data_IF_898905311598
#
_entry.id   IF_898905311598
#
_cell.length_a   1.000
_cell.length_b   1.000
_cell.length_c   1.000
_cell.angle_alpha   90.00
_cell.angle_beta   90.00
_cell.angle_gamma   90.00
#
_symmetry.space_group_name_H-M   'P 1'
#
loop_
_entity.id
_entity.type
_entity.pdbx_description
1 polymer ?
#
# COMPACT_ATOMS: atom_id res chain seq x y z
N UNK A 1 14.17 -11.05 4.29
CA UNK A 1 13.28 -11.32 3.08
C UNK A 1 13.77 -9.99 2.80
N UNK A 2 13.42 -9.98 1.37
CA UNK A 2 14.70 -9.20 -0.06
C UNK A 2 13.26 -8.19 0.31
N UNK A 3 13.22 -7.03 0.21
CA UNK A 3 11.97 -5.94 0.02
C UNK A 3 11.15 -6.21 -1.34
N UNK A 4 9.91 -6.46 -1.54
CA UNK A 4 9.20 -6.94 -2.46
C UNK A 4 8.72 -5.50 -3.23
N UNK A 5 9.56 -5.15 -4.73
CA UNK A 5 9.17 -4.21 -5.51
C UNK A 5 8.54 -3.73 -6.39
N UNK A 6 7.62 -5.02 -6.63
CA UNK A 6 6.62 -5.17 -7.83
C UNK A 6 5.57 -4.08 -7.47
N UNK A 7 5.12 -3.44 -8.39
CA UNK A 7 3.78 -2.55 -8.05
C UNK A 7 3.01 -2.71 -7.21
N UNK A 8 2.72 -1.52 -6.78
CA UNK A 8 1.90 -1.65 -5.58
C UNK A 8 0.50 -2.17 -5.46
N UNK A 9 -0.22 -1.79 -6.98
CA UNK A 9 -1.44 -2.58 -7.80
C UNK A 9 -1.13 -4.04 -7.35
N UNK A 10 0.15 -5.03 -7.93
CA UNK A 10 0.32 -6.30 -8.05
C UNK A 10 0.16 -6.42 -6.76
N UNK A 11 0.87 -6.22 -5.67
CA UNK A 11 1.42 -6.58 -4.17
C UNK A 11 -0.04 -6.61 -3.83
N UNK A 12 -1.05 -5.73 -3.65
CA UNK A 12 -2.28 -5.51 -2.95
C UNK A 12 -3.32 -6.64 -3.76
N UNK A 13 -3.15 -6.89 -4.87
CA UNK A 13 -4.26 -7.69 -5.81
C UNK A 13 -3.59 -9.39 -4.80
N UNK A 14 -3.42 -9.44 -4.00
CA UNK A 14 -3.22 -10.75 -3.20
C UNK A 14 -4.06 -10.78 -2.41
N UNK A 15 -4.29 -9.30 -1.52
CA UNK A 15 -5.10 -9.42 -0.54
C UNK A 15 -6.91 -8.80 -0.98
N UNK A 16 -6.39 -8.02 -2.04
CA UNK A 16 -7.72 -7.16 -2.42
C UNK A 16 -8.49 -7.39 -3.60
N UNK A 17 -9.67 -7.23 -4.23
CA UNK A 17 -10.49 -7.17 -4.72
C UNK A 17 -10.23 -6.31 -5.49
N UNK A 18 -10.71 -6.29 -6.78
CA UNK A 18 -10.47 -4.42 -7.85
C UNK A 18 -10.63 -3.53 -7.18
N UNK A 19 -12.64 -3.52 -6.72
CA UNK A 19 -13.12 -2.62 -6.21
C UNK A 19 -12.16 -1.90 -5.02
N UNK A 20 -11.67 -2.97 -4.12
CA UNK A 20 -11.16 -2.61 -2.62
C UNK A 20 -9.53 -2.45 -3.10
N UNK A 21 -8.68 -2.22 -4.39
CA UNK A 21 -7.80 -1.58 -4.40
C UNK A 21 -7.72 -0.24 -4.92
N UNK A 22 -8.81 -0.35 -5.11
CA UNK A 22 -8.98 1.38 -6.33
C UNK A 22 -9.70 2.29 -4.73
N UNK A 23 -10.05 1.99 -3.95
CA UNK A 23 -10.29 2.74 -2.51
C UNK A 23 -9.06 2.54 -1.33
N UNK A 24 -8.48 1.49 -1.74
CA UNK A 24 -6.98 0.99 -1.14
C UNK A 24 -5.87 2.70 -1.36
N UNK A 25 -6.00 2.65 -2.92
CA UNK A 25 -4.99 3.61 -3.55
C UNK A 25 -5.47 4.96 -3.40
N UNK A 26 -6.70 5.22 -3.27
CA UNK A 26 -7.30 6.95 -3.23
C UNK A 26 -7.64 6.93 -2.44
N UNK A 27 -8.32 6.31 -1.35
CA UNK A 27 -8.87 7.07 0.13
C UNK A 27 -7.15 6.98 1.15
N UNK A 28 -7.64 7.76 2.07
CA UNK A 28 -6.34 8.32 3.23
C UNK A 28 -6.78 7.27 3.99
N UNK A 29 -5.18 6.46 4.19
CA UNK A 29 -5.24 5.50 5.31
C UNK A 29 -4.75 6.09 6.17
N UNK A 30 -4.75 5.48 7.31
CA UNK A 30 -4.77 5.67 9.01
C UNK A 30 -2.71 5.43 9.19
N UNK A 31 -2.62 4.77 8.38
CA UNK A 31 -1.50 4.51 8.19
C UNK A 31 -0.24 5.01 8.20
N UNK A 32 -0.86 5.92 7.05
CA UNK A 32 0.06 6.65 6.28
C UNK A 32 -0.63 8.03 6.69
N UNK A 33 -0.19 8.54 7.55
CA UNK A 33 -0.83 10.14 8.44
C UNK A 33 -2.06 10.70 7.70
N UNK A 34 -2.60 9.44 7.28
CA UNK A 34 -4.08 10.21 6.29
C UNK A 34 -3.90 10.94 5.17
N UNK A 35 -2.50 10.17 4.60
CA UNK A 35 -2.41 10.26 3.36
C UNK A 35 -3.17 9.43 2.07
N UNK A 36 -4.00 9.18 0.65
CA UNK A 36 -3.83 8.50 0.19
C UNK A 36 -2.56 7.83 -0.03
N UNK A 37 -2.34 6.57 -0.50
CA UNK A 37 -0.91 5.62 -1.09
C UNK A 37 -0.32 6.19 -2.16
N UNK A 38 -1.43 7.47 -3.28
CA UNK A 38 -1.06 7.61 -4.79
C UNK A 38 -0.28 8.92 -4.43
N UNK A 39 -1.03 9.71 -3.37
CA UNK A 39 0.38 11.05 -3.14
C UNK A 39 1.23 10.90 -2.36
N UNK A 40 1.68 9.81 -2.04
CA UNK A 40 2.83 9.30 -1.41
C UNK A 40 3.51 8.92 -2.99
N UNK A 41 3.12 8.36 -3.60
CA UNK A 41 3.57 7.63 -4.57
C UNK A 41 3.82 8.98 -5.45
N UNK A 42 2.98 9.52 -6.18
CA UNK A 42 3.17 10.55 -7.08
C UNK A 42 4.32 12.02 -5.80
N UNK A 43 4.54 11.86 -4.87
CA UNK A 43 5.54 12.82 -4.22
C UNK A 43 7.19 11.73 -4.22
N UNK A 44 7.27 10.90 -4.34
CA UNK A 44 8.09 10.21 -4.70
C UNK A 44 9.02 9.01 -3.45
N UNK A 45 7.89 9.20 -2.42
CA UNK A 45 7.48 8.59 -1.18
C UNK A 45 7.34 7.00 -1.09
N UNK A 46 7.27 6.49 -2.50
CA UNK A 46 6.77 4.88 -2.80
C UNK A 46 7.13 4.02 -1.40
N UNK A 47 8.12 4.06 -0.99
CA UNK A 47 8.86 3.30 -0.48
C UNK A 47 8.23 3.14 0.84
N UNK A 48 7.08 4.35 1.52
CA UNK A 48 6.65 4.16 2.49
C UNK A 48 5.63 3.12 2.37
N UNK A 49 4.70 3.47 1.03
CA UNK A 49 3.84 2.55 1.01
C UNK A 49 4.22 0.76 0.60
N UNK A 50 5.21 1.05 0.09
CA UNK A 50 5.90 -0.52 0.41
C UNK A 50 5.71 -1.41 1.75
N UNK A 51 6.64 -0.05 2.85
CA UNK A 51 6.65 -0.80 3.73
C UNK A 51 5.19 -1.01 4.95
N UNK A 52 4.19 -0.52 4.31
CA UNK A 52 3.09 -0.85 4.69
C UNK A 52 2.19 -1.75 4.65
N UNK A 53 2.60 -1.92 2.51
CA UNK A 53 2.54 -3.34 2.50
C UNK A 53 3.56 -4.72 2.97
N UNK A 54 4.78 -4.54 3.53
CA UNK A 54 5.07 -5.59 3.95
C UNK A 54 4.58 -5.53 5.26
N UNK A 55 3.95 -5.08 5.82
CA UNK A 55 3.45 -5.21 7.28
C UNK A 55 2.00 -6.41 7.31
N UNK A 56 1.22 -5.60 5.98
CA UNK A 56 0.20 -6.48 5.64
C UNK A 56 0.52 -7.69 5.16
N UNK A 57 1.61 -7.94 4.71
CA UNK A 57 1.84 -9.23 4.00
C UNK A 57 2.44 -10.49 5.25
N UNK A 58 3.00 -9.63 6.39
CA UNK A 58 3.45 -10.42 7.33
C UNK A 58 2.26 -10.38 8.39
N UNK A 59 0.91 -10.46 7.95
CA UNK A 59 0.19 -10.53 9.05
C UNK A 59 -0.14 -9.49 10.38
N UNK A 60 0.51 -8.32 10.22
CA UNK A 60 0.81 -7.19 11.07
C UNK A 60 -0.62 -6.11 11.43
N UNK A 61 -1.58 -6.47 10.43
CA UNK A 61 -2.67 -5.89 10.30
C UNK A 61 -3.52 -5.38 11.75
N UNK A 62 -3.60 -4.71 12.56
CA UNK A 62 -4.77 -4.76 13.17
C UNK A 62 -5.74 -2.97 13.24
#
# INVERSE_FOLDING_TARGET
MTPDRRPIRQRLAAHFTEAQLDLWIYRPNPDLWSLAPYQLVDAGRAEEVHQLIDRLDAGAYV
#
